data_IF_316123427358
#
_entry.id   IF_316123427358
#
_cell.length_a   1.000
_cell.length_b   1.000
_cell.length_c   1.000
_cell.angle_alpha   90.00
_cell.angle_beta   90.00
_cell.angle_gamma   90.00
#
_symmetry.space_group_name_H-M   'P 1'
#
loop_
_entity.id
_entity.type
_entity.pdbx_description
1 polymer ?
#
# COMPACT_ATOMS: atom_id res chain seq x y z
N UNK A 1 -12.21 33.01 1.49
CA UNK A 1 -12.11 33.35 2.85
C UNK A 1 -11.87 31.49 3.44
N UNK A 2 -12.29 30.73 2.66
CA UNK A 2 -12.04 29.13 3.09
C UNK A 2 -10.38 29.03 2.87
N UNK A 3 -9.62 29.20 2.09
CA UNK A 3 -8.80 29.32 1.48
C UNK A 3 -7.69 29.49 2.56
N UNK A 4 -7.45 30.28 3.78
CA UNK A 4 -6.22 31.05 4.71
C UNK A 4 -6.13 29.50 5.63
N UNK A 5 -7.46 29.00 6.19
CA UNK A 5 -7.31 28.23 6.93
C UNK A 5 -6.30 26.97 7.38
N UNK A 6 -6.59 26.11 5.60
CA UNK A 6 -5.85 25.14 5.30
C UNK A 6 -3.98 25.40 5.29
N UNK A 7 -3.52 26.59 6.16
CA UNK A 7 -2.14 26.40 6.16
C UNK A 7 -1.53 26.50 7.80
N UNK A 8 -2.86 26.67 8.56
CA UNK A 8 -2.10 26.47 9.69
C UNK A 8 -2.06 24.84 10.56
N UNK A 9 -0.51 24.41 11.09
CA UNK A 9 -0.83 23.42 11.90
C UNK A 9 -0.63 23.49 13.12
N UNK A 10 -2.48 23.08 13.21
CA UNK A 10 -3.20 22.94 14.46
C UNK A 10 -4.28 22.22 15.24
N UNK A 11 -4.26 21.74 15.81
CA UNK A 11 -5.04 20.28 16.07
C UNK A 11 -6.18 20.82 16.02
N UNK A 12 -7.57 19.31 15.86
CA UNK A 12 -8.91 20.04 15.96
C UNK A 12 -9.48 20.30 17.38
N UNK A 13 -8.74 20.00 18.78
CA UNK A 13 -9.38 19.96 19.67
C UNK A 13 -9.39 21.54 20.33
N UNK A 14 -10.47 22.03 21.46
CA UNK A 14 -9.98 23.53 21.86
C UNK A 14 -9.13 23.44 22.89
N UNK A 15 -8.69 24.72 23.22
CA UNK A 15 -7.87 24.64 24.02
C UNK A 15 -8.87 24.74 25.63
N UNK A 16 -8.52 23.69 26.71
CA UNK A 16 -8.97 24.20 28.08
C UNK A 16 -8.34 25.05 28.87
N UNK A 17 -8.98 25.87 29.24
CA UNK A 17 -8.23 26.79 30.35
C UNK A 17 -9.30 26.63 31.58
N UNK A 18 -8.26 26.25 32.46
CA UNK A 18 -8.32 26.21 34.00
C UNK A 18 -7.88 27.22 34.97
N UNK A 19 -8.86 27.77 35.17
CA UNK A 19 -8.60 28.90 36.10
C UNK A 19 -9.61 29.72 36.63
N UNK A 20 -10.21 29.98 38.03
CA UNK A 20 -10.71 30.34 39.12
C UNK A 20 -11.32 31.85 38.95
N UNK A 21 -10.67 32.80 38.20
CA UNK A 21 -10.85 34.34 37.96
C UNK A 21 -11.39 34.32 36.82
N UNK A 22 -13.00 35.20 36.82
CA UNK A 22 -13.51 35.33 35.77
C UNK A 22 -12.46 36.45 34.74
N UNK A 23 -11.68 37.16 35.48
CA UNK A 23 -11.13 38.60 34.80
C UNK A 23 -10.37 38.01 33.72
N UNK A 24 -9.25 36.77 34.14
CA UNK A 24 -8.19 36.25 33.53
C UNK A 24 -9.13 34.79 32.61
N UNK A 25 -9.83 34.22 33.42
CA UNK A 25 -10.42 33.61 32.11
C UNK A 25 -10.99 34.14 30.84
N UNK A 26 -11.82 35.95 31.19
CA UNK A 26 -11.83 36.52 30.18
C UNK A 26 -10.94 37.23 29.20
N UNK A 27 -9.54 37.24 29.86
CA UNK A 27 -8.62 37.35 29.19
C UNK A 27 -7.84 36.55 28.20
N UNK A 28 -7.86 35.36 28.55
CA UNK A 28 -7.48 34.30 27.87
C UNK A 28 -8.11 33.81 26.75
N UNK A 29 -9.58 33.76 27.29
CA UNK A 29 -10.84 33.35 26.35
C UNK A 29 -10.18 34.46 25.39
N UNK A 30 -10.22 36.12 25.26
CA UNK A 30 -10.10 36.77 23.83
C UNK A 30 -8.81 36.64 23.35
N UNK A 31 -7.72 36.11 24.14
CA UNK A 31 -6.45 35.82 23.67
C UNK A 31 -6.71 34.54 22.19
N UNK A 32 -7.20 33.73 22.89
CA UNK A 32 -7.45 32.62 21.90
C UNK A 32 -8.92 32.62 20.60
N UNK A 33 -9.60 33.69 21.41
CA UNK A 33 -10.66 34.64 20.21
C UNK A 33 -9.60 34.92 18.93
N UNK A 34 -8.71 35.91 19.84
CA UNK A 34 -7.77 36.67 18.45
C UNK A 34 -7.23 35.46 18.08
N UNK A 35 -7.01 34.87 17.91
CA UNK A 35 -6.10 33.72 17.13
C UNK A 35 -6.66 32.69 16.17
N UNK A 36 -8.03 32.90 16.45
CA UNK A 36 -8.85 32.25 15.87
C UNK A 36 -8.90 30.37 16.56
N UNK A 37 -8.65 30.16 17.88
CA UNK A 37 -8.75 28.50 18.27
C UNK A 37 -9.91 28.75 19.58
N UNK A 38 -10.53 27.24 18.85
CA UNK A 38 -11.67 27.41 19.99
C UNK A 38 -11.39 27.06 21.03
N UNK A 39 -11.52 27.43 22.33
CA UNK A 39 -11.44 27.20 23.78
C UNK A 39 -12.95 26.80 24.16
N UNK A 40 -12.14 26.26 25.62
CA UNK A 40 -13.47 25.60 27.00
C UNK A 40 -12.71 26.56 28.23
N UNK A 41 -13.62 27.00 28.92
CA UNK A 41 -13.53 27.47 30.37
C UNK A 41 -13.77 26.18 31.33
N UNK A 42 -12.90 25.91 32.51
CA UNK A 42 -13.46 25.61 33.86
C UNK A 42 -12.61 26.18 34.73
N UNK A 43 -13.45 26.23 35.79
CA UNK A 43 -13.50 27.40 37.15
C UNK A 43 -12.59 26.51 38.23
N UNK A 44 -12.51 25.04 37.97
CA UNK A 44 -11.02 24.63 38.86
C UNK A 44 -10.79 23.08 38.10
N UNK A 45 -10.09 22.31 39.04
CA UNK A 45 -9.03 21.10 38.39
C UNK A 45 -10.01 20.33 38.27
N UNK A 46 -11.03 20.33 39.36
CA UNK A 46 -12.21 19.27 38.62
C UNK A 46 -13.66 18.92 37.64
N UNK A 47 -13.87 20.53 37.78
CA UNK A 47 -14.54 20.87 36.31
C UNK A 47 -14.10 20.65 35.19
N UNK A 48 -12.68 20.82 35.20
CA UNK A 48 -11.34 20.43 34.11
C UNK A 48 -11.39 19.37 33.67
N UNK A 49 -11.19 18.16 34.71
CA UNK A 49 -11.35 16.98 34.60
C UNK A 49 -13.17 16.30 34.19
N UNK A 50 -14.01 16.78 34.43
CA UNK A 50 -15.12 15.96 33.87
C UNK A 50 -15.52 16.94 32.75
N UNK A 51 -14.96 17.79 31.98
CA UNK A 51 -15.00 18.91 30.91
C UNK A 51 -14.00 17.52 29.62
N UNK A 52 -13.12 16.88 30.63
CA UNK A 52 -12.03 16.07 29.52
C UNK A 52 -12.52 14.72 29.36
N UNK A 53 -13.48 14.39 30.15
CA UNK A 53 -14.67 13.06 29.89
C UNK A 53 -15.42 13.21 28.93
N UNK A 54 -16.07 14.16 27.93
CA UNK A 54 -16.54 15.05 26.81
C UNK A 54 -16.29 15.09 25.98
N UNK A 55 -15.24 15.78 25.68
CA UNK A 55 -13.76 16.85 24.55
C UNK A 55 -12.61 15.85 24.25
N UNK A 56 -12.27 16.20 23.31
CA UNK A 56 -10.98 15.89 23.15
C UNK A 56 -10.26 17.19 23.07
N UNK A 57 -9.00 17.50 24.09
CA UNK A 57 -8.49 18.95 24.58
C UNK A 57 -7.50 18.47 23.80
N UNK A 58 -6.78 20.10 23.23
CA UNK A 58 -5.59 19.47 22.67
C UNK A 58 -4.64 20.62 23.18
N UNK A 59 -4.78 21.64 23.89
CA UNK A 59 -3.73 22.07 25.17
C UNK A 59 -4.69 22.59 26.18
N UNK A 60 -3.81 22.66 27.28
CA UNK A 60 -4.48 22.74 28.61
C UNK A 60 -3.83 24.11 29.42
N UNK A 61 -4.27 25.30 29.48
CA UNK A 61 -3.50 26.59 30.07
C UNK A 61 -4.43 26.20 31.57
N UNK A 62 -3.37 26.08 32.12
CA UNK A 62 -3.63 25.86 34.11
C UNK A 62 -3.33 26.79 34.52
N UNK A 63 -3.85 27.05 35.54
CA UNK A 63 -3.41 28.42 37.05
C UNK A 63 -3.23 27.10 38.08
N UNK A 64 -2.40 27.22 38.80
CA UNK A 64 -1.64 26.58 39.77
C UNK A 64 -2.41 27.00 41.14
N UNK A 65 -2.77 27.99 41.11
CA UNK A 65 -3.75 28.37 42.16
C UNK A 65 -5.14 28.55 42.34
N UNK A 66 -5.70 27.89 42.74
CA UNK A 66 -7.11 27.28 42.56
C UNK A 66 -7.97 26.53 43.77
N UNK A 67 -9.41 27.35 44.14
CA UNK A 67 -9.85 26.73 44.84
C UNK A 67 -10.31 24.98 44.20
N UNK A 68 -11.41 24.33 45.62
CA UNK A 68 -11.60 22.91 45.28
C UNK A 68 -10.39 21.93 44.52
N UNK A 69 -9.61 21.91 43.82
CA UNK A 69 -8.41 21.53 43.16
C UNK A 69 -7.83 22.21 42.57
N UNK A 70 -6.37 21.85 43.13
CA UNK A 70 -5.02 22.99 42.58
C UNK A 70 -4.35 22.32 41.20
N UNK A 71 -3.82 23.30 40.67
CA UNK A 71 -3.40 23.03 39.61
C UNK A 71 -2.39 22.27 39.48
N UNK A 72 -1.57 21.87 40.54
CA UNK A 72 -0.85 20.52 40.69
C UNK A 72 -1.19 19.45 41.10
N UNK A 73 -2.26 19.16 41.61
CA UNK A 73 -3.17 18.22 42.05
C UNK A 73 -3.71 18.08 40.69
N UNK A 74 -4.38 19.09 39.60
CA UNK A 74 -4.91 18.59 38.23
C UNK A 74 -4.15 18.19 37.56
N UNK A 75 -2.87 18.54 37.28
CA UNK A 75 -1.94 18.69 36.60
C UNK A 75 -1.59 16.73 36.62
N UNK A 76 -1.42 16.48 37.81
CA UNK A 76 -0.86 14.94 38.28
C UNK A 76 -2.08 13.66 37.54
N UNK A 77 -3.34 13.81 38.02
CA UNK A 77 -4.31 13.52 37.29
C UNK A 77 -4.65 13.51 35.65
N UNK A 78 -4.28 14.66 35.53
CA UNK A 78 -4.31 14.99 33.67
C UNK A 78 -3.37 13.67 33.12
N UNK A 79 -2.00 13.45 33.83
CA UNK A 79 -1.06 12.74 33.60
C UNK A 79 -1.10 11.26 33.33
N UNK A 80 -2.04 11.03 34.51
CA UNK A 80 -2.31 9.45 34.37
C UNK A 80 -3.06 9.25 33.43
N UNK A 81 -4.25 10.35 32.73
CA UNK A 81 -5.50 9.80 32.55
C UNK A 81 -4.76 9.85 30.70
N UNK A 82 -4.13 10.89 30.10
CA UNK A 82 -3.35 11.41 29.68
C UNK A 82 -2.06 11.89 29.32
N UNK A 83 -1.21 10.68 29.29
CA UNK A 83 0.19 10.88 29.66
C UNK A 83 0.96 11.81 28.57
N UNK A 84 0.43 12.05 27.23
CA UNK A 84 0.90 13.19 26.47
C UNK A 84 0.02 14.48 26.52
N UNK A 85 -0.71 15.24 27.62
CA UNK A 85 -1.16 16.25 27.53
C UNK A 85 -0.23 17.02 27.63
N UNK A 86 -0.24 18.42 26.50
CA UNK A 86 0.49 19.64 26.71
C UNK A 86 -0.29 20.30 27.51
N UNK A 87 0.33 20.77 28.79
CA UNK A 87 -0.06 21.53 29.63
C UNK A 87 1.08 23.11 29.76
N UNK A 88 0.68 24.17 29.63
CA UNK A 88 0.78 25.49 29.76
C UNK A 88 0.32 25.94 31.02
N UNK A 89 1.17 26.01 31.96
CA UNK A 89 1.23 26.46 33.31
C UNK A 89 1.13 28.22 33.66
N UNK A 90 0.39 28.43 34.19
CA UNK A 90 0.45 30.07 34.78
C UNK A 90 0.70 30.13 36.44
N UNK A 91 1.50 30.56 37.14
CA UNK A 91 1.95 30.95 38.31
C UNK A 91 2.31 32.36 38.37
N UNK A 92 1.90 32.55 39.71
CA UNK A 92 2.36 33.73 40.27
C UNK A 92 4.07 33.71 41.13
N UNK A 93 4.38 33.06 40.55
CA UNK A 93 6.19 32.51 41.05
C UNK A 93 7.01 32.53 40.19
N UNK A 94 8.17 33.52 40.52
CA UNK A 94 8.72 33.22 39.69
C UNK A 94 10.45 32.79 40.15
N UNK A 95 10.60 32.01 41.37
CA UNK A 95 11.34 31.22 41.94
C UNK A 95 11.71 30.12 41.07
N UNK A 96 12.92 29.99 40.96
CA UNK A 96 13.37 29.17 40.10
C UNK A 96 13.45 27.41 40.64
N UNK A 97 13.58 27.29 42.26
CA UNK A 97 13.43 25.88 42.40
C UNK A 97 11.79 25.09 42.68
N UNK A 98 10.45 26.64 42.40
CA UNK A 98 9.41 25.84 42.58
C UNK A 98 9.26 26.00 40.68
N UNK A 99 9.74 26.35 40.03
CA UNK A 99 9.68 26.22 38.16
C UNK A 99 10.43 25.33 38.06
N UNK A 100 11.13 24.41 38.50
CA UNK A 100 11.88 23.36 38.10
C UNK A 100 10.59 21.94 38.75
N UNK A 101 10.64 22.26 40.06
CA UNK A 101 9.35 20.96 39.68
C UNK A 101 7.96 21.18 39.20
N UNK A 102 7.62 22.02 38.97
CA UNK A 102 6.43 22.09 37.80
C UNK A 102 6.75 21.72 36.85
N UNK A 103 8.39 21.86 36.35
CA UNK A 103 8.93 21.44 34.56
C UNK A 103 8.77 19.40 34.66
N UNK A 104 9.45 19.46 35.82
CA UNK A 104 9.45 17.63 36.76
C UNK A 104 8.31 17.10 36.30
N UNK A 105 6.88 18.02 36.30
CA UNK A 105 5.34 17.09 36.41
C UNK A 105 5.43 17.27 34.72
N UNK A 106 6.13 17.36 33.97
CA UNK A 106 6.02 17.09 32.42
C UNK A 106 5.12 18.19 32.07
N UNK A 107 4.90 19.08 31.98
CA UNK A 107 4.27 20.32 31.71
C UNK A 107 5.39 20.80 30.25
N UNK A 108 4.47 21.63 29.66
CA UNK A 108 5.15 21.78 28.11
C UNK A 108 6.13 22.87 28.12
N UNK A 109 5.15 24.07 29.16
CA UNK A 109 5.97 25.58 29.33
C UNK A 109 5.10 25.79 30.27
N UNK A 110 5.52 27.13 31.29
CA UNK A 110 5.11 28.07 32.20
C UNK A 110 4.94 29.67 32.07
N UNK A 111 3.76 30.16 32.19
CA UNK A 111 3.59 31.97 32.18
C UNK A 111 3.79 32.25 33.49
N UNK A 112 4.45 33.30 33.42
CA UNK A 112 5.01 33.72 34.74
C UNK A 112 3.23 35.14 34.89
N UNK A 113 2.78 35.42 35.93
CA UNK A 113 1.72 36.82 35.53
C UNK A 113 2.57 37.81 36.56
N UNK A 114 2.26 38.77 36.06
CA UNK A 114 0.87 39.20 34.87
C UNK A 114 0.94 38.64 33.64
N UNK A 115 0.23 38.28 33.02
CA UNK A 115 0.15 38.17 31.75
C UNK A 115 0.49 38.45 30.49
N UNK A 116 1.74 38.79 29.93
CA UNK A 116 1.48 39.56 28.53
C UNK A 116 0.72 38.61 27.61
N UNK A 117 0.34 40.00 26.64
CA UNK A 117 -0.59 39.25 25.63
C UNK A 117 0.10 38.80 24.34
N UNK A 118 1.21 39.49 24.23
CA UNK A 118 2.05 38.59 23.03
C UNK A 118 2.60 37.87 23.45
N UNK A 119 2.75 37.56 24.25
CA UNK A 119 4.21 35.93 24.98
C UNK A 119 3.06 34.73 25.38
N UNK A 120 1.69 35.16 25.40
CA UNK A 120 0.84 33.79 25.90
C UNK A 120 0.33 33.59 24.58
N UNK A 121 -0.04 34.42 23.55
CA UNK A 121 -0.29 34.13 22.40
C UNK A 121 0.92 33.70 21.60
N UNK A 122 2.31 33.63 21.48
CA UNK A 122 3.04 33.17 21.35
C UNK A 122 3.40 31.74 21.59
N UNK A 123 3.49 31.53 23.17
CA UNK A 123 3.57 30.36 23.57
C UNK A 123 2.26 29.31 23.15
N UNK A 124 1.19 30.05 23.39
CA UNK A 124 0.40 29.06 23.35
C UNK A 124 -0.46 28.55 21.62
N UNK A 125 0.53 29.21 20.69
CA UNK A 125 0.56 29.00 18.97
C UNK A 125 1.52 27.96 18.88
N UNK A 126 2.44 27.89 19.97
CA UNK A 126 3.79 26.64 19.53
C UNK A 126 3.35 25.83 20.39
N UNK A 127 2.21 25.76 21.46
CA UNK A 127 2.02 24.62 21.93
C UNK A 127 1.12 23.75 21.42
N UNK A 128 0.11 24.75 20.58
CA UNK A 128 -0.26 24.09 19.25
C UNK A 128 -0.21 23.18 18.59
N UNK A 129 1.40 24.28 17.89
CA UNK A 129 2.03 23.29 16.28
C UNK A 129 2.83 22.26 17.49
N UNK A 130 2.89 21.94 18.29
CA UNK A 130 3.66 20.57 19.35
C UNK A 130 2.43 19.80 19.66
N UNK A 131 1.44 19.74 20.03
CA UNK A 131 0.36 19.18 20.06
C UNK A 131 -0.02 18.43 18.85
N UNK A 132 -0.12 19.10 17.14
CA UNK A 132 0.01 19.00 16.02
C UNK A 132 1.04 17.99 15.43
N UNK A 133 1.97 18.61 15.86
CA UNK A 133 2.97 17.02 15.28
C UNK A 133 3.03 16.02 16.50
N UNK A 134 2.88 16.05 17.42
CA UNK A 134 2.75 14.72 18.41
C UNK A 134 1.48 13.36 17.49
N UNK A 135 0.23 14.04 17.41
CA UNK A 135 -0.85 13.68 16.59
C UNK A 135 -0.39 13.06 15.17
N UNK A 136 0.28 13.26 14.29
CA UNK A 136 0.53 13.30 12.84
C UNK A 136 1.75 12.07 13.53
N UNK A 137 2.93 12.42 14.10
CA UNK A 137 3.75 11.04 14.40
C UNK A 137 2.87 10.13 15.10
N UNK A 138 1.92 10.04 15.88
CA UNK A 138 1.04 8.70 16.41
C UNK A 138 0.35 8.45 15.33
N UNK A 139 -0.22 9.10 14.41
CA UNK A 139 -0.99 8.43 13.10
C UNK A 139 0.22 7.77 12.04
N UNK A 140 1.47 8.25 11.90
CA UNK A 140 2.57 7.66 10.89
C UNK A 140 3.05 6.33 11.28
N UNK A 141 3.28 6.15 13.03
CA UNK A 141 3.19 5.34 13.25
C UNK A 141 2.37 4.09 13.39
N UNK A 142 1.05 4.45 13.67
CA UNK A 142 -0.14 3.26 13.09
C UNK A 142 0.09 2.36 11.98
N UNK A 143 -0.09 4.27 10.85
CA UNK A 143 0.08 3.66 9.41
C UNK A 143 1.30 2.61 9.33
N UNK A 144 2.53 3.00 9.79
CA UNK A 144 3.74 1.93 9.13
C UNK A 144 3.53 0.68 10.27
N UNK A 145 3.36 1.06 11.43
CA UNK A 145 2.64 -0.19 12.51
C UNK A 145 1.82 -1.65 11.69
N UNK A 146 0.73 -0.47 10.72
CA UNK A 146 -0.36 -1.49 10.22
C UNK A 146 0.38 -2.16 8.69
N UNK A 147 0.96 -1.55 8.12
CA UNK A 147 1.61 -1.73 7.16
C UNK A 147 2.74 -3.33 7.80
N UNK A 148 3.51 -2.97 8.34
CA UNK A 148 4.51 -4.45 9.43
C UNK A 148 3.57 -4.88 9.39
N UNK A 149 2.50 -5.19 10.09
CA UNK A 149 1.99 -6.41 10.35
C UNK A 149 0.84 -6.76 9.27
N UNK A 150 0.75 -6.43 8.20
CA UNK A 150 -0.03 -6.78 7.13
C UNK A 150 1.07 -7.21 6.24
N UNK A 151 2.38 -7.08 6.40
CA UNK A 151 3.64 -7.81 5.77
C UNK A 151 4.38 -8.81 7.29
N UNK A 152 4.01 -9.00 8.01
CA UNK A 152 4.16 -9.92 8.78
C UNK A 152 3.16 -11.41 8.94
N UNK A 153 1.84 -10.62 8.52
CA UNK A 153 0.64 -11.43 8.31
C UNK A 153 1.15 -12.31 6.80
N UNK A 154 1.67 -11.82 6.19
CA UNK A 154 1.65 -12.49 5.06
C UNK A 154 2.65 -13.27 4.62
N UNK A 155 3.95 -12.88 5.86
CA UNK A 155 4.94 -13.69 5.62
C UNK A 155 4.50 -15.08 6.68
N UNK A 156 3.90 -14.68 7.77
CA UNK A 156 3.37 -16.02 8.51
C UNK A 156 2.55 -16.97 7.96
N UNK A 157 1.49 -16.44 7.08
CA UNK A 157 0.72 -17.01 6.28
C UNK A 157 1.44 -17.65 5.07
N UNK A 158 2.93 -17.47 5.03
CA UNK A 158 3.78 -17.90 3.99
C UNK A 158 4.46 -18.92 4.40
N UNK A 159 4.86 -18.77 5.80
CA UNK A 159 5.53 -19.89 6.58
C UNK A 159 4.98 -21.03 6.87
N UNK A 160 3.39 -20.42 7.39
CA UNK A 160 2.24 -21.41 7.63
C UNK A 160 1.85 -22.03 6.43
N UNK A 161 1.38 -21.59 5.50
CA UNK A 161 1.35 -22.36 4.60
C UNK A 161 2.40 -23.53 3.59
N UNK A 162 4.07 -23.03 4.41
CA UNK A 162 5.06 -24.12 4.20
C UNK A 162 5.08 -24.99 5.09
N UNK A 163 4.45 -25.10 5.69
CA UNK A 163 4.49 -25.90 7.23
C UNK A 163 3.48 -26.30 7.46
N UNK A 164 2.10 -26.33 7.30
CA UNK A 164 0.45 -26.77 7.19
C UNK A 164 0.72 -27.58 5.98
N UNK A 165 0.71 -28.92 5.94
CA UNK A 165 -0.01 -29.99 4.79
C UNK A 165 0.23 -29.32 3.77
N UNK A 166 1.78 -30.16 3.33
CA UNK A 166 2.04 -30.20 1.26
C UNK A 166 1.43 -30.64 0.80
N UNK A 167 0.36 -31.52 1.54
CA UNK A 167 -1.07 -32.23 0.45
C UNK A 167 -2.41 -30.72 -0.12
N UNK A 168 -2.31 -30.17 0.49
CA UNK A 168 -3.66 -29.51 0.13
C UNK A 168 -3.33 -28.35 -1.18
N UNK A 169 -2.22 -28.17 -0.89
CA UNK A 169 -2.15 -26.88 -1.85
C UNK A 169 -1.10 -27.29 -3.19
N UNK A 170 -0.55 -28.57 -3.27
CA UNK A 170 -0.40 -29.55 -4.05
C UNK A 170 -1.64 -30.26 -4.81
N UNK A 171 -2.57 -30.57 -3.93
CA UNK A 171 -4.24 -30.86 -4.54
C UNK A 171 -4.41 -29.65 -5.14
N UNK A 172 -4.66 -29.07 -4.52
CA UNK A 172 -5.45 -27.25 -5.48
C UNK A 172 -4.48 -26.84 -6.60
N UNK A 173 -2.98 -26.93 -6.73
CA UNK A 173 -2.74 -27.02 -7.64
C UNK A 173 -2.90 -27.92 -8.91
N UNK A 174 -2.82 -29.25 -8.44
CA UNK A 174 -3.11 -30.32 -9.42
C UNK A 174 -4.76 -29.75 -10.06
N UNK A 175 -5.67 -29.60 -9.23
CA UNK A 175 -7.00 -28.86 -9.57
C UNK A 175 -7.16 -27.92 -10.26
N UNK A 176 -6.05 -26.67 -9.87
CA UNK A 176 -6.22 -26.38 -11.09
C UNK A 176 -5.71 -25.85 -12.47
N UNK A 177 -4.42 -26.80 -12.36
CA UNK A 177 -4.11 -27.28 -13.64
C UNK A 177 -5.19 -28.14 -14.45
N UNK A 178 -6.05 -29.32 -13.97
CA UNK A 178 -7.03 -30.35 -14.57
C UNK A 178 -7.81 -28.73 -14.87
N UNK A 179 -8.21 -27.67 -14.19
CA UNK A 179 -9.36 -26.90 -14.98
C UNK A 179 -8.90 -26.61 -16.04
N UNK A 180 -8.17 -25.62 -15.94
CA UNK A 180 -7.11 -25.16 -17.07
C UNK A 180 -6.86 -25.87 -18.36
N UNK A 181 -6.25 -27.11 -17.99
CA UNK A 181 -6.70 -27.43 -19.18
C UNK A 181 -7.60 -28.47 -19.81
N UNK A 182 -8.94 -28.46 -18.99
CA UNK A 182 -10.10 -28.98 -19.62
C UNK A 182 -11.06 -28.47 -20.17
N UNK A 183 -10.71 -26.67 -19.22
CA UNK A 183 -11.65 -26.02 -20.17
C UNK A 183 -11.12 -24.53 -20.78
N UNK A 184 -11.65 -23.87 -21.72
CA UNK A 184 -11.52 -22.88 -22.53
C UNK A 184 -10.58 -23.57 -24.22
N UNK A 185 -9.48 -23.03 -24.00
CA UNK A 185 -8.64 -23.47 -25.38
C UNK A 185 -7.97 -24.48 -25.18
N UNK A 186 -7.98 -25.37 -23.79
CA UNK A 186 -7.39 -26.13 -23.84
C UNK A 186 -7.43 -27.37 -24.34
N UNK A 187 -7.43 -29.03 -24.03
CA UNK A 187 -7.74 -30.29 -23.92
C UNK A 187 -9.02 -30.51 -24.52
N UNK A 188 -9.63 -30.32 -23.42
CA UNK A 188 -11.19 -30.72 -23.64
C UNK A 188 -11.57 -29.87 -24.79
N UNK A 189 -11.49 -28.56 -25.34
CA UNK A 189 -12.02 -28.09 -26.87
C UNK A 189 -11.39 -28.81 -27.69
N UNK A 190 -10.26 -29.20 -27.84
CA UNK A 190 -9.69 -30.13 -28.90
C UNK A 190 -10.14 -31.56 -28.93
N UNK A 191 -10.84 -31.89 -27.71
CA UNK A 191 -11.00 -32.80 -27.80
C UNK A 191 -12.36 -32.83 -28.63
N UNK A 192 -13.55 -32.14 -27.90
CA UNK A 192 -15.04 -31.86 -28.33
C UNK A 192 -14.82 -31.80 -30.17
N UNK A 193 -14.24 -30.81 -30.22
CA UNK A 193 -13.03 -30.79 -32.08
C UNK A 193 -12.92 -31.42 -32.81
N UNK A 194 -12.08 -32.36 -32.14
CA UNK A 194 -11.79 -33.65 -33.01
C UNK A 194 -13.21 -34.71 -32.76
N UNK A 195 -14.18 -35.37 -31.92
CA UNK A 195 -15.47 -35.74 -31.88
C UNK A 195 -15.86 -35.22 -32.87
N UNK A 196 -16.53 -34.14 -32.99
CA UNK A 196 -16.70 -33.24 -33.99
C UNK A 196 -16.75 -33.44 -35.45
N UNK A 197 -15.44 -33.61 -35.70
CA UNK A 197 -14.66 -33.63 -36.92
C UNK A 197 -14.98 -35.15 -37.36
N UNK A 198 -14.75 -35.51 -36.16
CA UNK A 198 -15.00 -37.69 -36.60
C UNK A 198 -16.23 -37.67 -36.97
N UNK A 199 -17.18 -37.01 -36.47
CA UNK A 199 -18.86 -37.52 -35.89
C UNK A 199 -19.81 -36.88 -37.91
N UNK A 200 -18.55 -35.59 -38.12
CA UNK A 200 -19.60 -34.85 -39.09
C UNK A 200 -18.63 -34.74 -41.02
N UNK A 201 -17.35 -35.51 -40.49
CA UNK A 201 -16.43 -35.80 -41.46
C UNK A 201 -16.85 -37.29 -42.30
N UNK A 202 -17.23 -37.22 -44.00
CA UNK A 202 -17.19 -38.16 -44.55
C UNK A 202 -16.14 -38.79 -45.50
N UNK A 203 -16.46 -39.49 -45.48
CA UNK A 203 -15.18 -40.90 -46.10
C UNK A 203 -15.50 -41.01 -47.30
N UNK A 204 -14.72 -41.10 -48.05
CA UNK A 204 -14.57 -41.26 -49.99
C UNK A 204 -14.57 -42.55 -50.03
N UNK A 205 -15.36 -43.20 -51.24
CA UNK A 205 -14.15 -44.79 -51.54
C UNK A 205 -13.05 -45.09 -51.59
N UNK A 206 -12.43 -43.86 -52.04
CA UNK A 206 -11.03 -43.90 -51.33
C UNK A 206 -9.96 -43.75 -50.29
N UNK A 207 -10.99 -43.76 -48.98
CA UNK A 207 -10.55 -43.99 -48.02
C UNK A 207 -10.15 -42.16 -47.70
N UNK A 208 -10.50 -41.89 -48.34
CA UNK A 208 -10.14 -39.99 -47.93
C UNK A 208 -10.78 -39.50 -47.00
N UNK A 209 -10.96 -38.72 -46.04
CA UNK A 209 -11.91 -38.16 -44.93
C UNK A 209 -11.64 -36.69 -45.64
N UNK A 210 -12.76 -36.11 -45.31
CA UNK A 210 -13.31 -34.69 -46.14
C UNK A 210 -13.34 -34.05 -44.48
N UNK A 211 -12.80 -32.92 -44.01
CA UNK A 211 -13.02 -32.15 -43.11
C UNK A 211 -13.80 -30.73 -43.81
N UNK A 212 -14.43 -29.99 -43.03
CA UNK A 212 -14.54 -28.25 -42.90
C UNK A 212 -13.58 -27.34 -42.87
N UNK A 213 -13.28 -26.50 -43.56
CA UNK A 213 -12.36 -25.77 -43.55
C UNK A 213 -12.18 -24.89 -41.97
N UNK A 214 -13.65 -24.57 -41.78
CA UNK A 214 -13.83 -23.83 -40.62
C UNK A 214 -13.50 -24.92 -39.07
N UNK A 215 -13.70 -26.35 -39.29
CA UNK A 215 -13.03 -26.64 -38.15
C UNK A 215 -11.85 -26.88 -37.91
N UNK A 216 -10.96 -27.57 -39.19
CA UNK A 216 -9.74 -27.51 -39.40
C UNK A 216 -9.05 -25.94 -38.87
N UNK A 217 -9.42 -24.74 -39.39
CA UNK A 217 -9.03 -23.46 -38.71
C UNK A 217 -8.97 -23.38 -37.05
N UNK A 218 -10.06 -23.82 -36.40
CA UNK A 218 -10.79 -23.98 -35.21
C UNK A 218 -9.55 -24.65 -34.21
N UNK A 219 -8.85 -25.84 -34.91
CA UNK A 219 -8.08 -27.09 -34.69
C UNK A 219 -6.75 -26.65 -34.66
N UNK A 220 -6.56 -25.69 -35.47
CA UNK A 220 -5.35 -25.06 -35.85
C UNK A 220 -5.34 -23.81 -34.78
N UNK A 221 -5.92 -23.34 -34.21
CA UNK A 221 -5.67 -22.39 -33.77
C UNK A 221 -5.82 -22.60 -32.07
N UNK A 222 -6.32 -24.11 -31.57
CA UNK A 222 -6.67 -24.35 -30.65
C UNK A 222 -4.95 -25.32 -30.40
N UNK A 223 -4.95 -25.73 -31.44
CA UNK A 223 -3.39 -26.78 -31.49
C UNK A 223 -2.22 -25.30 -30.69
N UNK A 224 -2.35 -24.45 -31.58
CA UNK A 224 -0.76 -23.49 -31.46
C UNK A 224 -1.38 -22.92 -29.61
N UNK A 225 -2.76 -22.77 -29.13
CA UNK A 225 -2.60 -22.38 -27.58
C UNK A 225 -2.22 -23.29 -27.07
N UNK A 226 -2.09 -24.41 -27.39
CA UNK A 226 -1.92 -25.47 -26.56
C UNK A 226 -0.60 -25.41 -26.88
N UNK A 227 0.23 -25.60 -27.62
CA UNK A 227 1.79 -25.64 -27.85
C UNK A 227 2.41 -24.53 -27.09
N UNK A 228 1.70 -22.88 -27.00
CA UNK A 228 2.35 -21.65 -25.97
C UNK A 228 2.21 -22.16 -24.53
N UNK A 229 0.96 -22.99 -24.30
CA UNK A 229 0.73 -23.48 -22.69
C UNK A 229 1.90 -24.34 -22.37
N UNK A 230 2.04 -25.34 -23.20
CA UNK A 230 3.19 -26.25 -23.05
C UNK A 230 4.56 -25.71 -22.59
N UNK A 231 4.88 -25.00 -23.74
CA UNK A 231 5.97 -23.84 -23.75
C UNK A 231 6.47 -23.04 -22.60
N UNK A 232 5.52 -22.54 -21.91
CA UNK A 232 5.26 -21.62 -21.03
C UNK A 232 5.50 -22.58 -19.18
N UNK A 233 4.79 -23.60 -19.99
CA UNK A 233 4.97 -24.71 -18.73
C UNK A 233 6.47 -25.06 -18.57
N UNK A 234 6.74 -25.40 -19.76
CA UNK A 234 8.52 -26.18 -19.46
C UNK A 234 9.68 -25.12 -19.28
N UNK A 235 9.02 -23.58 -19.62
CA UNK A 235 9.92 -22.73 -19.11
C UNK A 235 9.89 -22.34 -17.76
N UNK A 236 8.57 -22.48 -16.86
CA UNK A 236 8.62 -22.20 -15.75
C UNK A 236 9.16 -23.14 -14.93
N UNK A 237 9.42 -25.07 -15.51
CA UNK A 237 9.93 -25.82 -14.49
C UNK A 237 11.32 -25.68 -14.92
N UNK A 238 11.84 -25.21 -15.85
CA UNK A 238 13.20 -24.70 -16.04
C UNK A 238 13.49 -24.26 -15.16
N UNK A 239 13.20 -22.90 -14.72
CA UNK A 239 12.95 -21.64 -13.66
C UNK A 239 13.36 -22.15 -12.75
N UNK A 240 12.27 -23.09 -12.36
CA UNK A 240 12.58 -23.91 -10.71
C UNK A 240 13.42 -24.75 -10.72
N UNK A 241 13.60 -25.31 -11.51
CA UNK A 241 15.28 -26.56 -11.29
C UNK A 241 16.17 -25.74 -11.56
N UNK A 242 16.50 -25.24 -12.52
CA UNK A 242 17.89 -24.00 -12.32
C UNK A 242 18.25 -23.38 -11.44
N UNK A 243 20.15 -23.80 -10.79
CA UNK A 243 20.79 -22.84 -10.14
C UNK A 243 20.50 -21.35 -10.46
N UNK A 244 20.13 -20.54 -9.53
CA UNK A 244 20.36 -19.00 -10.64
C UNK A 244 21.56 -18.53 -9.87
N UNK A 245 22.48 -17.66 -11.04
CA UNK A 245 23.59 -17.37 -10.42
C UNK A 245 23.18 -15.26 -10.62
N UNK A 246 23.46 -15.14 -9.23
CA UNK A 246 23.17 -13.61 -9.40
C UNK A 246 24.83 -12.76 -9.65
N UNK A 247 24.17 -11.47 -10.41
CA UNK A 247 25.32 -10.79 -10.88
C UNK A 247 25.23 -9.81 -9.97
N UNK A 248 26.53 -9.13 -10.15
CA UNK A 248 26.30 -7.19 -9.26
C UNK A 248 26.22 -6.72 -10.83
N UNK A 249 24.98 -5.88 -10.20
CA UNK A 249 24.23 -4.81 -11.46
C UNK A 249 23.86 -3.44 -10.55
N UNK A 250 23.83 -2.29 -11.19
CA UNK A 250 23.71 -1.63 -10.75
C UNK A 250 22.23 -1.01 -11.31
N UNK A 251 21.76 -0.64 -10.22
CA UNK A 251 19.87 -0.20 -10.21
C UNK A 251 19.65 0.91 -11.90
N UNK A 252 20.60 1.50 -12.61
CA UNK A 252 19.88 2.00 -13.44
C UNK A 252 20.10 1.09 -14.52
N UNK A 253 21.01 -0.32 -14.94
CA UNK A 253 20.76 -1.25 -15.85
C UNK A 253 19.43 -1.78 -15.59
N UNK A 254 19.09 -2.29 -14.81
CA UNK A 254 17.56 -2.70 -14.11
C UNK A 254 16.41 -1.57 -14.41
N UNK A 255 16.59 -0.37 -14.68
CA UNK A 255 16.22 0.78 -15.11
C UNK A 255 15.64 0.41 -16.80
N UNK A 256 16.82 0.36 -17.35
CA UNK A 256 17.32 0.28 -18.81
C UNK A 256 16.61 -0.89 -18.85
N UNK A 257 16.63 -2.08 -18.65
CA UNK A 257 15.68 -3.25 -19.01
C UNK A 257 14.08 -3.14 -18.75
N UNK A 258 14.02 -2.47 -17.53
CA UNK A 258 12.06 -2.15 -17.67
C UNK A 258 12.09 -1.14 -18.92
N UNK A 259 12.41 -0.10 -19.23
CA UNK A 259 12.11 0.34 -20.16
C UNK A 259 12.37 -0.23 -22.02
N UNK A 260 13.32 -1.29 -22.34
CA UNK A 260 13.42 -2.12 -23.08
C UNK A 260 11.87 -2.69 -23.00
N UNK A 261 11.92 -3.65 -21.88
CA UNK A 261 10.33 -4.20 -22.13
C UNK A 261 9.36 -3.35 -22.43
N UNK A 262 9.24 -2.23 -21.46
CA UNK A 262 7.49 -1.39 -21.89
C UNK A 262 8.07 -1.17 -23.33
N UNK A 263 9.30 -0.90 -23.91
CA UNK A 263 8.93 -0.37 -25.35
C UNK A 263 8.45 -1.88 -26.59
N UNK A 264 8.94 -3.16 -25.92
CA UNK A 264 8.52 -3.74 -26.89
C UNK A 264 7.02 -4.40 -26.58
N UNK A 265 6.18 -3.98 -25.47
CA UNK A 265 4.87 -3.91 -25.09
C UNK A 265 4.12 -2.53 -25.66
N UNK A 266 4.57 -1.82 -26.44
CA UNK A 266 3.96 -0.21 -27.03
C UNK A 266 3.06 -0.80 -27.60
N UNK A 267 3.12 -1.70 -28.60
CA UNK A 267 1.89 -2.17 -29.49
C UNK A 267 0.69 -2.82 -28.80
N UNK A 268 1.17 -3.44 -27.92
CA UNK A 268 -0.40 -4.08 -27.52
C UNK A 268 -0.80 -3.00 -26.36
N UNK A 269 -0.34 -2.01 -25.69
CA UNK A 269 -0.45 -0.78 -25.04
C UNK A 269 -1.08 -0.17 -25.50
N UNK A 270 -1.00 0.32 -26.76
CA UNK A 270 -1.15 1.31 -28.30
C UNK A 270 -2.99 1.03 -28.71
N UNK A 271 -3.46 -0.62 -28.19
CA UNK A 271 -4.62 -0.79 -28.77
C UNK A 271 -5.59 -0.83 -28.20
N UNK A 272 -5.10 -0.23 -26.19
CA UNK A 272 -6.38 0.21 -25.52
C UNK A 272 -6.29 1.88 -25.16
N UNK A 273 -4.73 2.34 -26.11
CA UNK A 273 -4.05 3.82 -25.40
C UNK A 273 -4.12 3.58 -24.46
N UNK A 274 -3.32 3.19 -23.86
CA UNK A 274 -2.70 3.15 -22.58
C UNK A 274 -1.30 3.93 -22.78
N UNK A 275 -1.27 4.43 -21.90
CA UNK A 275 0.25 5.00 -21.35
C UNK A 275 0.89 4.27 -20.20
N UNK A 276 2.03 4.35 -21.03
CA UNK A 276 2.83 3.36 -19.71
C UNK A 276 4.34 4.44 -19.17
N UNK A 277 4.29 4.82 -17.89
CA UNK A 277 4.79 6.07 -17.30
C UNK A 277 6.30 5.04 -16.73
N UNK A 278 7.43 5.61 -17.33
CA UNK A 278 8.80 4.84 -16.73
C UNK A 278 9.44 5.23 -15.53
N UNK A 279 10.01 4.84 -14.52
CA UNK A 279 10.66 5.11 -13.61
C UNK A 279 11.56 5.43 -13.59
N UNK A 280 11.66 6.67 -12.60
CA UNK A 280 13.16 7.77 -12.74
C UNK A 280 13.59 7.42 -11.36
N UNK A 281 14.78 7.04 -11.11
CA UNK A 281 16.01 6.54 -10.64
C UNK A 281 16.72 7.99 -9.63
N UNK A 282 16.28 8.51 -8.35
CA UNK A 282 16.85 9.51 -7.61
C UNK A 282 18.52 9.31 -7.48
N UNK A 283 19.16 7.54 -6.78
CA UNK A 283 20.09 7.41 -6.73
C UNK A 283 20.70 6.18 -7.14
N UNK A 284 22.10 6.03 -7.36
CA UNK A 284 22.14 4.25 -7.96
C UNK A 284 23.14 3.51 -6.85
N UNK A 285 22.34 2.64 -6.69
CA UNK A 285 22.20 1.24 -5.57
C UNK A 285 22.77 0.14 -6.75
N UNK A 286 23.82 -0.47 -5.92
CA UNK A 286 24.29 -2.06 -6.55
C UNK A 286 23.49 -3.18 -6.11
N UNK A 287 23.26 -4.35 -6.78
CA UNK A 287 22.26 -5.10 -6.43
C UNK A 287 22.46 -6.50 -6.46
N UNK A 288 22.45 -7.43 -6.17
CA UNK A 288 22.72 -8.86 -6.70
C UNK A 288 21.66 -9.54 -7.18
N UNK A 289 21.35 -9.55 -9.20
CA UNK A 289 20.25 -10.23 -9.65
C UNK A 289 20.86 -10.85 -10.93
N UNK A 290 20.21 -11.71 -11.36
CA UNK A 290 20.04 -12.58 -12.54
C UNK A 290 18.76 -11.65 -13.91
N UNK A 291 19.96 -10.27 -14.59
CA UNK A 291 18.92 -9.45 -15.44
C UNK A 291 18.26 -10.01 -16.24
N UNK A 292 18.34 -11.28 -16.73
CA UNK A 292 17.24 -12.12 -17.38
C UNK A 292 16.25 -12.92 -17.08
N UNK A 293 16.63 -13.06 -16.08
CA UNK A 293 14.43 -13.74 -14.61
C UNK A 293 14.41 -12.50 -14.72
N UNK A 294 14.67 -11.52 -14.18
CA UNK A 294 14.16 -9.68 -13.78
C UNK A 294 13.40 -9.21 -15.05
N UNK A 295 14.39 -9.73 -16.04
CA UNK A 295 13.28 -9.46 -17.63
C UNK A 295 12.26 -9.74 -17.32
N UNK A 296 11.97 -11.66 -17.43
CA UNK A 296 10.46 -11.77 -17.66
C UNK A 296 9.48 -11.46 -16.43
N UNK A 297 10.42 -11.19 -15.29
CA UNK A 297 8.96 -10.86 -14.19
C UNK A 297 8.89 -9.51 -14.48
N UNK A 298 9.77 -8.45 -15.17
CA UNK A 298 8.86 -7.43 -15.63
C UNK A 298 7.72 -7.34 -17.04
N UNK A 299 8.33 -8.52 -18.00
CA UNK A 299 7.38 -8.58 -18.75
C UNK A 299 6.28 -9.27 -18.11
N UNK A 300 6.07 -10.07 -17.42
CA UNK A 300 4.60 -10.45 -16.80
C UNK A 300 4.04 -9.49 -16.23
N UNK A 301 4.85 -8.70 -15.29
CA UNK A 301 4.10 -7.71 -14.27
C UNK A 301 3.61 -6.51 -15.54
N UNK A 302 4.58 -6.00 -16.77
CA UNK A 302 3.47 -5.01 -17.41
C UNK A 302 2.70 -5.85 -18.05
N UNK A 303 2.71 -6.78 -18.98
CA UNK A 303 1.84 -7.68 -19.45
C UNK A 303 -0.02 -7.43 -19.10
N UNK A 304 0.29 -7.79 -17.84
CA UNK A 304 -1.12 -7.90 -16.45
C UNK A 304 -1.44 -7.37 -16.25
N UNK A 305 -0.45 -5.82 -16.12
CA UNK A 305 -0.95 -4.35 -15.85
C UNK A 305 -2.29 -3.69 -17.46
N UNK A 306 -1.52 -4.11 -18.56
CA UNK A 306 -1.80 -4.03 -19.27
C UNK A 306 -3.15 -4.77 -20.24
N UNK A 307 -3.18 -6.18 -19.55
CA UNK A 307 -4.55 -6.83 -19.93
C UNK A 307 -5.79 -6.33 -19.09
N UNK A 308 -5.46 -6.22 -17.56
CA UNK A 308 -6.55 -5.55 -16.96
C UNK A 308 -6.86 -4.04 -16.85
N UNK A 309 -5.82 -3.56 -17.54
CA UNK A 309 -6.11 -2.40 -17.72
C UNK A 309 -7.39 -1.67 -18.78
N UNK A 310 -8.39 -0.79 -18.13
CA UNK A 310 -9.06 0.23 -19.15
C UNK A 310 -8.62 0.44 -20.47
N UNK A 311 -9.69 1.31 -20.79
CA UNK A 311 -8.99 1.62 -22.10
C UNK A 311 -8.56 3.15 -21.62
N UNK A 312 -7.60 4.06 -22.21
CA UNK A 312 -6.97 5.39 -21.98
C UNK A 312 -7.19 5.91 -20.71
N UNK A 313 -5.71 4.32 -19.83
CA UNK A 313 -5.68 5.06 -18.62
C UNK A 313 -4.32 5.16 -18.89
N UNK A 314 -3.34 5.09 -17.27
CA UNK A 314 -2.18 5.19 -17.18
C UNK A 314 -1.53 4.05 -16.14
N UNK A 315 -0.52 3.34 -16.03
CA UNK A 315 0.57 2.19 -15.71
C UNK A 315 1.56 3.52 -15.13
N UNK A 316 1.82 3.21 -14.07
CA UNK A 316 2.46 4.18 -13.52
C UNK A 316 3.67 3.09 -12.69
N UNK A 317 5.10 3.04 -13.47
CA UNK A 317 5.82 3.13 -13.14
C UNK A 317 7.16 3.70 -11.91
N UNK A 318 7.65 3.04 -10.81
CA UNK A 318 7.76 3.75 -10.07
C UNK A 318 9.32 3.17 -8.98
N UNK A 319 10.06 3.51 -8.47
CA UNK A 319 11.09 2.89 -7.91
C UNK A 319 11.26 4.00 -6.53
N UNK A 320 11.47 3.17 -5.12
CA UNK A 320 11.56 3.43 -3.92
C UNK A 320 12.52 2.89 -3.88
N UNK A 321 13.64 3.39 -2.18
CA UNK A 321 14.67 2.98 -1.98
C UNK A 321 14.53 3.03 -0.84
N UNK A 322 13.94 1.50 0.21
CA UNK A 322 13.40 1.95 1.45
C UNK A 322 13.93 1.11 2.35
N UNK A 323 14.39 0.83 3.50
CA UNK A 323 15.16 -0.22 4.53
C UNK A 323 15.90 -1.28 3.96
N UNK A 324 16.62 -0.51 3.08
CA UNK A 324 17.75 -1.22 2.32
C UNK A 324 17.26 -2.27 1.15
N UNK A 325 15.98 -1.97 0.68
CA UNK A 325 15.46 -2.75 -0.69
C UNK A 325 15.62 -1.50 -1.55
N UNK A 326 15.24 -2.29 -2.73
CA UNK A 326 15.22 -1.40 -3.96
C UNK A 326 13.47 -1.86 -4.16
N UNK A 327 12.85 -1.62 -4.27
CA UNK A 327 11.51 -1.29 -4.48
C UNK A 327 11.33 -0.98 -5.84
N UNK A 328 10.59 -2.01 -6.64
CA UNK A 328 9.95 -1.51 -8.20
C UNK A 328 8.02 -1.34 -7.92
N UNK A 329 8.11 -0.68 -8.43
CA UNK A 329 6.07 -0.59 -8.04
C UNK A 329 5.77 -0.43 -9.39
N UNK A 330 4.77 -1.39 -9.61
CA UNK A 330 3.79 -1.38 -11.00
C UNK A 330 2.28 -1.02 -10.85
N UNK A 331 2.01 -0.07 -10.72
CA UNK A 331 0.39 0.74 -10.61
C UNK A 331 -0.35 0.84 -11.74
N UNK A 332 -1.53 -0.13 -11.42
CA UNK A 332 -2.23 0.07 -12.29
C UNK A 332 -3.90 0.71 -11.44
N UNK A 333 -4.10 2.04 -12.37
CA UNK A 333 -5.62 2.39 -11.95
C UNK A 333 -6.86 1.79 -12.90
N UNK A 334 -7.52 1.08 -11.80
CA UNK A 334 -8.72 0.60 -11.98
C UNK A 334 -10.23 1.22 -11.40
N UNK A 335 -10.00 1.88 -12.23
CA UNK A 335 -11.50 2.98 -11.94
C UNK A 335 -12.81 2.01 -11.96
N UNK A 336 -13.46 1.15 -11.23
CA UNK A 336 -14.91 1.24 -10.85
C UNK A 336 -14.92 -0.67 -12.14
N UNK A 337 -14.14 -1.19 -12.16
CA UNK A 337 -14.54 -2.31 -12.84
C UNK A 337 -14.41 -3.86 -12.75
N UNK A 338 -14.75 -4.77 -12.79
CA UNK A 338 -14.67 -6.14 -12.60
C UNK A 338 -13.18 -6.25 -11.77
N UNK A 339 -12.43 -6.28 -12.86
CA UNK A 339 -11.49 -6.64 -12.49
C UNK A 339 -10.79 -5.76 -10.74
N UNK A 340 -11.43 -4.79 -10.18
CA UNK A 340 -10.87 -3.93 -9.23
C UNK A 340 -11.45 -4.75 -7.78
N UNK A 341 -12.08 -5.82 -8.14
CA UNK A 341 -12.52 -6.41 -6.93
C UNK A 341 -11.45 -7.42 -6.71
N UNK A 342 -10.51 -7.15 -6.05
CA UNK A 342 -9.65 -8.11 -5.47
C UNK A 342 -9.53 -8.16 -3.89
N UNK A 343 -10.50 -8.93 -3.25
CA UNK A 343 -10.61 -9.27 -1.56
C UNK A 343 -9.12 -9.24 -1.33
N UNK A 344 -8.71 -9.28 0.15
CA UNK A 344 -7.45 -9.33 0.81
C UNK A 344 -7.28 -11.34 1.04
N UNK A 345 -8.47 -12.22 1.04
CA UNK A 345 -8.46 -13.61 0.62
C UNK A 345 -7.71 -13.75 -0.88
N UNK A 346 -8.14 -13.08 -2.00
CA UNK A 346 -7.86 -13.38 -3.36
C UNK A 346 -6.69 -12.79 -3.52
N UNK A 347 -6.11 -11.42 -2.50
CA UNK A 347 -4.43 -11.17 -3.13
C UNK A 347 -3.80 -12.01 -2.47
N UNK A 348 -4.27 -13.24 -1.43
CA UNK A 348 -3.00 -14.39 -1.40
C UNK A 348 -3.43 -15.46 -2.72
N UNK A 349 -4.56 -15.41 -2.80
CA UNK A 349 -4.56 -16.60 -4.12
C UNK A 349 -4.15 -16.60 -5.40
N UNK A 350 -3.94 -15.09 -6.02
CA UNK A 350 -3.62 -14.70 -6.92
C UNK A 350 -1.92 -15.18 -7.46
N UNK A 351 -1.27 -15.33 -6.10
CA UNK A 351 0.39 -15.97 -6.63
C UNK A 351 0.43 -17.34 -6.78
N UNK A 352 -0.74 -18.47 -6.44
CA UNK A 352 -0.85 -19.10 -6.33
C UNK A 352 -0.55 -20.43 -7.65
N UNK A 353 -0.14 -21.32 -7.87
CA UNK A 353 0.22 -21.94 -9.32
C UNK A 353 -1.35 -22.10 -9.90
N UNK A 354 -1.43 -22.15 -11.25
CA UNK A 354 -2.87 -22.02 -12.35
C UNK A 354 -4.01 -21.40 -11.52
N UNK A 355 -4.07 -20.80 -10.32
CA UNK A 355 -4.89 -19.77 -10.36
C UNK A 355 -5.61 -19.23 -11.08
N UNK A 356 -6.65 -18.44 -11.58
CA UNK A 356 -7.30 -17.03 -12.40
C UNK A 356 -8.38 -17.44 -11.54
N UNK A 357 -8.59 -15.28 -11.74
CA UNK A 357 -9.92 -14.94 -11.04
C UNK A 357 -10.54 -14.77 -12.28
N UNK A 358 -9.89 -14.12 -13.34
CA UNK A 358 -11.10 -14.39 -14.70
C UNK A 358 -10.47 -15.28 -15.96
N UNK A 359 -11.43 -15.32 -16.98
CA UNK A 359 -11.19 -16.11 -17.90
C UNK A 359 -9.90 -15.34 -18.23
N UNK A 360 -9.12 -16.30 -19.56
CA UNK A 360 -7.98 -16.29 -20.44
C UNK A 360 -8.44 -14.64 -21.40
N UNK A 361 -7.77 -13.89 -21.48
CA UNK A 361 -8.04 -12.63 -22.20
C UNK A 361 -7.16 -13.11 -23.26
N UNK A 362 -7.70 -13.65 -24.38
CA UNK A 362 -7.01 -14.07 -25.74
C UNK A 362 -6.16 -12.87 -26.54
N UNK A 363 -6.17 -11.54 -26.63
CA UNK A 363 -5.44 -10.73 -27.42
C UNK A 363 -4.00 -10.47 -27.27
N UNK A 364 -3.64 -11.38 -26.18
CA UNK A 364 -2.28 -11.28 -25.49
C UNK A 364 -1.57 -12.21 -25.23
N UNK A 365 -2.32 -13.32 -25.60
CA UNK A 365 -1.37 -14.77 -25.29
C UNK A 365 -0.09 -15.09 -25.87
N UNK A 366 0.84 -14.52 -27.25
CA UNK A 366 1.48 -14.81 -27.87
C UNK A 366 2.61 -13.98 -27.00
N UNK A 367 2.36 -13.42 -26.43
CA UNK A 367 3.37 -12.56 -25.29
C UNK A 367 3.75 -12.70 -24.52
N UNK A 368 2.98 -13.50 -23.59
CA UNK A 368 3.13 -14.04 -22.55
C UNK A 368 4.24 -14.64 -22.10
N UNK A 369 4.75 -14.86 -21.40
CA UNK A 369 6.37 -15.82 -21.02
C UNK A 369 5.87 -17.04 -20.33
N UNK A 370 5.12 -16.71 -19.19
CA UNK A 370 3.91 -17.91 -18.70
C UNK A 370 2.74 -18.08 -19.17
N UNK A 371 2.41 -18.83 -19.29
CA UNK A 371 0.89 -19.31 -19.73
C UNK A 371 -0.16 -20.15 -18.61
N UNK A 372 -1.17 -20.11 -18.55
CA UNK A 372 -2.21 -21.66 -17.38
C UNK A 372 -1.47 -20.63 -16.40
N UNK A 373 -1.70 -19.25 -16.00
CA UNK A 373 -1.99 -18.59 -14.82
C UNK A 373 -0.83 -19.03 -13.89
N UNK A 374 0.44 -19.45 -14.47
CA UNK A 374 1.62 -19.01 -13.70
C UNK A 374 2.40 -17.88 -13.73
N UNK A 375 1.73 -17.03 -14.45
CA UNK A 375 2.63 -15.43 -14.47
C UNK A 375 2.95 -14.90 -12.94
N UNK A 376 2.50 -15.04 -12.31
CA UNK A 376 2.38 -14.66 -10.71
C UNK A 376 3.02 -15.40 -9.98
N UNK A 377 2.98 -16.65 -10.10
CA UNK A 377 3.81 -17.54 -9.22
C UNK A 377 5.35 -17.14 -9.73
N UNK A 378 5.48 -17.37 -10.75
CA UNK A 378 6.90 -17.14 -11.41
C UNK A 378 7.70 -15.96 -11.06
N UNK A 379 6.87 -14.86 -10.81
CA UNK A 379 7.26 -13.84 -10.43
C UNK A 379 7.82 -13.88 -9.02
N UNK A 380 6.65 -14.18 -7.86
CA UNK A 380 7.10 -14.60 -6.84
C UNK A 380 8.32 -15.67 -6.48
N UNK A 381 8.20 -16.66 -7.27
CA UNK A 381 9.49 -17.10 -7.39
C UNK A 381 10.88 -17.07 -7.87
N UNK A 382 10.82 -16.13 -9.02
CA UNK A 382 12.26 -15.32 -9.02
C UNK A 382 12.38 -14.72 -7.99
N UNK A 383 11.58 -13.44 -8.12
CA UNK A 383 11.81 -12.53 -6.30
C UNK A 383 12.55 -13.27 -5.14
N UNK A 384 12.15 -14.80 -5.05
CA UNK A 384 12.81 -15.19 -3.55
C UNK A 384 14.14 -15.97 -4.41
N UNK A 385 14.22 -16.11 -5.70
CA UNK A 385 15.80 -17.08 -5.95
C UNK A 385 16.55 -14.86 -5.98
N UNK A 386 16.39 -14.45 -5.70
CA UNK A 386 17.27 -12.90 -5.73
C UNK A 386 17.22 -12.26 -4.27
N UNK A 387 16.54 -13.47 -2.89
CA UNK A 387 16.24 -12.88 -2.09
C UNK A 387 15.22 -11.72 -1.65
N UNK A 388 14.68 -11.52 -2.40
CA UNK A 388 13.76 -10.31 -2.79
C UNK A 388 12.38 -10.87 -2.23
N UNK A 389 11.25 -10.08 -2.29
CA UNK A 389 10.13 -10.58 -1.92
C UNK A 389 9.04 -10.01 -3.09
N UNK A 390 8.01 -10.60 -3.04
CA UNK A 390 6.95 -10.11 -4.39
C UNK A 390 5.56 -9.87 -3.59
N UNK A 391 4.65 -8.83 -3.37
CA UNK A 391 3.81 -8.33 -3.03
C UNK A 391 2.78 -7.91 -4.03
N UNK A 392 1.06 -7.95 -4.30
CA UNK A 392 0.30 -7.55 -4.65
C UNK A 392 -1.00 -7.36 -4.27
N UNK A 393 -0.90 -6.15 -3.94
CA UNK A 393 -2.37 -5.06 -3.15
C UNK A 393 -3.42 -4.74 -4.25
N UNK A 394 -4.60 -3.93 -3.76
CA UNK A 394 -5.59 -3.33 -3.71
C UNK A 394 -4.81 -1.91 -3.15
N UNK A 395 -4.58 -0.86 -2.93
CA UNK A 395 -4.21 0.66 -2.35
C UNK A 395 -5.08 1.91 -3.36
N UNK A 396 -5.21 2.87 -2.02
CA UNK A 396 -5.82 4.09 -2.31
C UNK A 396 -4.86 4.80 -2.95
N UNK A 397 -5.50 5.28 -4.13
CA UNK A 397 -4.37 6.57 -4.60
C UNK A 397 -5.21 8.13 -3.67
N UNK A 398 -4.06 8.32 -3.51
CA UNK A 398 -3.89 9.37 -3.15
C UNK A 398 -3.14 10.63 -3.74
N UNK A 399 -2.51 10.23 -5.02
CA UNK A 399 -1.75 11.06 -5.73
C UNK A 399 -2.59 11.80 -6.82
N UNK A 400 -3.72 11.72 -7.11
CA UNK A 400 -4.61 11.89 -7.73
C UNK A 400 -5.89 12.85 -6.84
N UNK A 401 -6.26 13.82 -8.16
CA UNK A 401 -6.98 14.78 -7.47
C UNK A 401 -8.93 13.68 -6.80
N UNK A 402 -9.22 12.55 -7.52
CA UNK A 402 -10.34 11.78 -7.29
C UNK A 402 -9.84 10.51 -6.89
N UNK A 403 -10.26 10.51 -5.38
CA UNK A 403 -9.54 9.36 -4.11
C UNK A 403 -10.00 7.77 -5.20
N UNK A 404 -9.57 7.23 -6.31
CA UNK A 404 -9.59 5.86 -6.46
C UNK A 404 -9.10 4.89 -6.09
N UNK A 405 -9.15 3.59 -6.31
CA UNK A 405 -8.89 2.26 -6.23
C UNK A 405 -8.12 1.88 -7.26
N UNK A 406 -6.40 1.53 -6.67
CA UNK A 406 -5.64 1.11 -7.42
C UNK A 406 -5.04 -0.12 -7.33
N UNK A 407 -4.71 -0.85 -8.53
CA UNK A 407 -3.73 -2.51 -8.19
C UNK A 407 -2.25 -1.82 -8.42
N UNK A 408 -1.50 -2.24 -6.98
CA UNK A 408 0.01 -2.18 -6.85
C UNK A 408 0.55 -3.35 -6.53
N UNK A 409 1.50 -4.04 -7.79
CA UNK A 409 2.34 -5.14 -7.55
C UNK A 409 3.97 -4.56 -7.54
N UNK A 410 4.53 -5.17 -6.56
CA UNK A 410 5.88 -4.46 -5.60
C UNK A 410 6.57 -5.62 -5.71
N UNK A 411 7.70 -5.27 -6.16
CA UNK A 411 8.86 -6.13 -6.41
C UNK A 411 10.13 -5.93 -5.33
N UNK A 412 10.61 -6.55 -4.43
CA UNK A 412 11.69 -5.75 -3.15
C UNK A 412 12.81 -6.55 -3.70
N UNK A 413 14.02 -5.98 -3.75
CA UNK A 413 14.89 -6.08 -4.48
C UNK A 413 16.38 -5.86 -3.24
N UNK A 414 17.19 -6.47 -2.71
CA UNK A 414 17.94 -6.20 -1.61
C UNK A 414 19.43 -5.54 -2.00
N UNK A 415 19.44 -4.41 -1.15
CA UNK A 415 20.70 -3.43 -2.11
C UNK A 415 21.75 -4.27 -1.04
N UNK A 416 22.92 -3.80 -1.92
CA UNK A 416 24.03 -4.48 -1.30
C UNK A 416 24.64 -3.16 -1.01
N UNK A 417 25.44 -2.93 0.56
CA UNK A 417 26.38 -2.16 1.15
C UNK A 417 27.27 -1.98 0.67
#
# INVERSE_FOLDING_TARGET
>A
MKSLISKMRRPPGPVLIVEDREDNQMLLAGICESIHVPFQLAENGKVALELLSLNEVSVFLVDLMMPVMDGKSFIRELKKLKSDAVILVQTAIDGTDEIIEIMKMGVYDYLVKPLNVDLVKTTLLKALEYRYLIDIEKVLLRDESKELREQLEWLNYKETARKSSQSSTEVTAIYNLKTTLSQGSGFGAMTTLIDTIVQTSTRNENGTVTIDGEFFQVLEENNNHTKSMLRGLASAVEILESKVELTKTFSGEIVSRIEKVASHLASAAATKSITINLPMIKSEVKLLVNLELLSLCFKELLLNAIKYANASTAIDCFITLTDGYFCISFKNQLPNDIYSDISEDSQKSLVLPFFRMHPPVEALHKEEPFSLGLGLTMVDFIANKHHGMFFIRKAKDHTSKDVGFCTIAELFLPIQI
#
